data_IF_135068591927
#
_entry.id   IF_135068591927
#
_cell.length_a   1.000
_cell.length_b   1.000
_cell.length_c   1.000
_cell.angle_alpha   90.00
_cell.angle_beta   90.00
_cell.angle_gamma   90.00
#
_symmetry.space_group_name_H-M   'P 1'
#
loop_
_entity.id
_entity.type
_entity.pdbx_description
1 polymer ?
#
# COMPACT_ATOMS: atom_id res chain seq x y z
N UNK A 1 -28.25 2.43 -6.08
CA UNK A 1 -27.16 2.79 -5.25
C UNK A 1 -26.60 3.80 -6.48
N UNK A 2 -26.07 4.77 -6.29
CA UNK A 2 -25.38 6.11 -6.26
C UNK A 2 -23.86 6.12 -6.21
N UNK A 3 -22.75 5.02 -6.59
CA UNK A 3 -21.51 4.86 -6.24
C UNK A 3 -20.67 5.76 -6.65
N UNK A 4 -20.12 6.68 -6.55
CA UNK A 4 -19.14 8.00 -7.15
C UNK A 4 -18.21 7.50 -7.26
N UNK A 5 -17.00 7.03 -6.20
CA UNK A 5 -15.71 6.61 -6.22
C UNK A 5 -15.00 6.34 -5.04
N UNK A 6 -13.95 5.44 -5.16
CA UNK A 6 -13.54 4.89 -3.75
C UNK A 6 -12.74 5.76 -2.84
N UNK A 7 -13.84 5.55 -1.42
CA UNK A 7 -13.44 7.00 -0.87
C UNK A 7 -11.83 6.53 -0.56
N UNK A 8 -11.90 5.47 0.68
CA UNK A 8 -10.86 4.52 0.98
C UNK A 8 -10.27 3.23 0.80
N UNK A 9 -9.52 3.12 0.70
CA UNK A 9 -8.86 1.30 1.14
C UNK A 9 -7.90 1.51 2.74
N UNK A 10 -8.46 0.21 3.64
CA UNK A 10 -8.17 0.27 5.13
C UNK A 10 -7.47 -1.06 4.77
N UNK A 11 -6.04 -1.01 5.73
CA UNK A 11 -5.22 -1.74 5.99
C UNK A 11 -5.04 -2.06 7.58
N UNK A 12 -4.89 -3.31 7.85
CA UNK A 12 -4.76 -3.61 8.86
C UNK A 12 -2.64 -3.80 8.81
N UNK A 13 -2.29 -3.42 9.99
CA UNK A 13 -0.84 -3.81 9.98
C UNK A 13 -1.04 -4.45 11.56
N UNK A 14 0.49 -5.26 11.80
CA UNK A 14 1.13 -5.73 12.90
C UNK A 14 1.47 -5.21 13.73
N UNK A 15 2.64 -4.19 13.05
CA UNK A 15 3.61 -2.82 14.18
C UNK A 15 2.83 -1.85 13.49
N UNK A 16 2.14 -0.98 13.96
CA UNK A 16 1.79 0.61 13.99
C UNK A 16 2.99 1.50 13.58
N UNK A 17 4.53 1.26 14.64
CA UNK A 17 5.24 2.21 14.12
C UNK A 17 6.08 1.95 13.05
N UNK A 18 6.32 0.75 12.85
CA UNK A 18 6.70 -0.09 11.45
C UNK A 18 6.49 0.34 10.35
N UNK A 19 4.82 -0.08 10.74
CA UNK A 19 3.96 0.18 8.81
C UNK A 19 3.92 1.86 9.08
N UNK A 20 3.61 2.68 10.04
CA UNK A 20 3.57 3.92 9.77
C UNK A 20 5.02 4.54 8.87
N UNK A 21 6.00 3.79 9.71
CA UNK A 21 7.34 4.42 8.76
C UNK A 21 7.12 4.38 7.61
N UNK A 22 6.85 2.91 7.00
CA UNK A 22 6.67 2.53 6.07
C UNK A 22 5.98 3.46 4.72
N UNK A 23 5.06 3.60 5.32
CA UNK A 23 4.18 4.06 3.65
C UNK A 23 4.05 5.77 4.51
N UNK A 24 4.90 6.44 4.97
CA UNK A 24 5.28 7.58 5.12
C UNK A 24 6.50 8.39 5.02
N UNK A 25 7.42 7.21 5.49
CA UNK A 25 8.83 7.66 5.07
C UNK A 25 9.38 7.13 3.61
N UNK A 26 9.13 5.40 3.61
CA UNK A 26 9.54 4.95 2.34
C UNK A 26 8.57 5.16 1.02
N UNK A 27 7.08 5.41 1.35
CA UNK A 27 6.62 5.46 -0.14
C UNK A 27 6.04 6.67 -0.24
N UNK A 28 6.33 7.65 1.21
CA UNK A 28 6.14 9.43 1.16
C UNK A 28 5.08 9.48 0.75
N UNK A 29 3.99 9.31 1.58
CA UNK A 29 2.32 9.60 1.86
C UNK A 29 2.11 10.46 3.13
N UNK A 30 1.45 11.10 2.29
CA UNK A 30 1.18 12.52 4.06
C UNK A 30 0.18 11.98 4.82
N UNK A 31 0.58 11.95 5.83
CA UNK A 31 -1.15 12.23 6.99
C UNK A 31 -1.60 13.04 6.97
N UNK A 32 -2.96 12.38 7.04
CA UNK A 32 -4.05 13.63 7.11
C UNK A 32 -4.49 13.71 8.85
N UNK A 33 -4.64 12.67 9.12
CA UNK A 33 -4.95 12.55 10.52
C UNK A 33 -4.22 10.88 11.60
N UNK A 34 -4.18 11.21 12.81
CA UNK A 34 -3.78 10.21 13.30
C UNK A 34 -5.12 10.37 14.50
N UNK A 35 -5.35 8.95 15.11
CA UNK A 35 -6.27 9.11 16.14
C UNK A 35 -6.14 7.81 16.62
N UNK A 36 -5.81 7.79 18.09
CA UNK A 36 -5.96 6.72 18.99
C UNK A 36 -7.39 6.45 19.57
N UNK A 37 -7.85 5.22 19.21
CA UNK A 37 -9.22 4.75 19.90
C UNK A 37 -9.43 3.75 21.05
N UNK A 38 -8.75 4.50 21.71
CA UNK A 38 -8.87 3.95 23.35
C UNK A 38 -9.41 2.41 23.40
N UNK A 39 -11.05 2.54 23.35
CA UNK A 39 -11.87 1.51 23.28
C UNK A 39 -11.68 0.04 22.50
N UNK A 40 -10.90 0.24 21.81
CA UNK A 40 -10.33 -0.82 20.71
C UNK A 40 -8.59 -1.10 20.52
N UNK A 41 -8.07 -0.32 21.51
CA UNK A 41 -6.60 -0.18 21.41
C UNK A 41 -5.92 -0.81 19.89
N UNK A 42 -6.08 0.90 19.32
CA UNK A 42 -6.55 0.79 18.02
C UNK A 42 -6.06 2.36 17.53
N UNK A 43 -5.09 2.28 16.97
CA UNK A 43 -4.82 3.26 16.04
C UNK A 43 -5.29 3.15 14.88
N UNK A 44 -5.74 5.12 13.91
CA UNK A 44 -6.14 5.17 12.79
C UNK A 44 -5.25 6.19 12.21
N UNK A 45 -4.81 5.75 11.27
CA UNK A 45 -3.97 6.55 10.73
C UNK A 45 -4.55 7.33 9.20
N UNK A 46 -4.34 8.01 8.69
CA UNK A 46 -5.30 8.31 7.66
C UNK A 46 -4.41 8.93 6.83
N UNK A 47 -3.73 8.71 5.52
CA UNK A 47 -2.77 9.05 4.54
C UNK A 47 -3.57 9.43 3.00
N UNK A 48 -2.84 10.14 2.68
CA UNK A 48 -2.84 10.90 0.97
C UNK A 48 -2.34 10.16 0.56
N UNK A 49 -2.89 9.56 -0.52
CA UNK A 49 -2.14 8.98 -1.87
C UNK A 49 -1.87 9.70 -2.91
N UNK A 50 -0.40 10.37 -3.19
CA UNK A 50 -0.82 11.27 -4.79
C UNK A 50 -2.25 12.75 -4.45
N UNK A 51 -3.08 12.35 -5.07
CA UNK A 51 -3.80 13.69 -5.10
C UNK A 51 -5.18 13.17 -4.53
N UNK A 52 -5.57 13.38 -4.08
CA UNK A 52 -7.40 13.02 -3.62
C UNK A 52 -7.68 11.40 -3.56
N UNK A 53 -6.37 10.57 -3.38
CA UNK A 53 -6.99 9.38 -2.62
C UNK A 53 -6.03 9.16 -1.32
N UNK A 54 -6.90 8.12 -0.80
CA UNK A 54 -7.22 7.71 0.69
C UNK A 54 -6.76 6.51 1.04
N UNK A 55 -5.61 6.37 2.17
CA UNK A 55 -5.70 4.75 2.74
C UNK A 55 -5.78 5.34 4.39
N UNK A 56 -6.74 4.13 4.94
CA UNK A 56 -6.08 4.41 6.38
C UNK A 56 -5.28 2.84 6.74
N UNK A 57 -4.62 3.17 7.81
CA UNK A 57 -4.17 2.04 8.54
C UNK A 57 -4.21 1.90 9.93
N UNK A 58 -4.66 0.55 10.37
CA UNK A 58 -5.26 0.55 11.37
C UNK A 58 -4.14 -0.58 12.18
N UNK A 59 -4.17 -0.03 13.56
CA UNK A 59 -3.83 -1.54 14.23
C UNK A 59 -4.83 -1.85 15.39
N UNK A 60 -4.64 -3.15 15.61
CA UNK A 60 -5.56 -3.99 16.38
C UNK A 60 -4.49 -4.82 16.99
N UNK A 61 -4.85 -5.44 18.19
CA UNK A 61 -4.34 -6.12 19.45
C UNK A 61 -4.19 -7.61 18.58
N UNK A 62 -3.25 -8.15 18.09
CA UNK A 62 -3.27 -9.24 18.01
C UNK A 62 -4.38 -10.17 16.58
N UNK A 63 -3.74 -8.93 15.33
CA UNK A 63 -4.30 -9.29 14.08
C UNK A 63 -3.66 -10.51 13.19
N UNK A 64 -4.46 -11.24 13.00
CA UNK A 64 -4.61 -12.25 12.08
C UNK A 64 -3.13 -12.27 11.01
N UNK A 65 -2.75 -13.16 10.71
CA UNK A 65 -1.87 -12.87 9.69
C UNK A 65 -2.34 -12.90 7.98
N UNK A 66 -1.84 -12.23 7.31
CA UNK A 66 -2.84 -12.13 5.88
C UNK A 66 -2.71 -13.51 5.15
N UNK A 67 -3.78 -14.36 4.77
CA UNK A 67 -3.94 -15.34 4.02
C UNK A 67 -3.16 -14.75 2.25
N UNK A 68 -1.77 -14.88 1.97
CA UNK A 68 -1.85 -14.27 0.40
C UNK A 68 -1.12 -15.19 -0.36
N UNK A 69 -0.90 -16.82 0.24
CA UNK A 69 -0.34 -18.06 -0.57
C UNK A 69 -0.78 -18.74 0.25
N UNK A 70 -1.50 -20.00 -0.11
CA UNK A 70 -2.11 -19.92 -1.78
C UNK A 70 -3.26 -19.02 -1.33
N UNK A 71 -3.46 -18.30 -2.81
CA UNK A 71 -4.13 -17.21 -3.05
C UNK A 71 -5.70 -17.72 -2.01
N UNK A 72 -6.59 -16.43 -1.43
CA UNK A 72 -7.18 -16.48 -0.76
C UNK A 72 -8.37 -15.35 -1.22
N UNK A 73 -9.72 -15.53 -0.96
CA UNK A 73 -10.51 -14.55 -1.61
C UNK A 73 -10.63 -13.61 -0.33
N UNK A 74 -11.02 -11.74 -1.33
CA UNK A 74 -10.89 -10.86 -0.94
C UNK A 74 -9.81 -10.01 -1.93
N UNK A 75 -9.31 -8.82 -0.77
CA UNK A 75 -8.32 -7.92 -1.39
C UNK A 75 -7.36 -8.49 -1.74
N UNK A 76 -6.53 -8.72 -3.35
CA UNK A 76 -5.47 -9.43 -3.63
C UNK A 76 -3.59 -8.53 -3.24
N UNK A 77 -4.53 -7.22 -3.97
CA UNK A 77 -3.56 -6.25 -3.72
C UNK A 77 -3.88 -5.45 -4.11
N UNK A 78 -3.35 -4.20 -3.91
CA UNK A 78 -3.10 -2.74 -3.73
C UNK A 78 -2.68 -2.44 -5.06
N UNK A 79 -2.50 -1.95 -6.25
CA UNK A 79 -1.54 -0.92 -7.10
C UNK A 79 -1.53 0.25 -6.96
N UNK A 80 -0.14 0.93 -7.01
CA UNK A 80 -0.44 2.44 -7.29
C UNK A 80 0.12 2.69 -8.86
N UNK A 81 -0.11 3.99 -9.53
CA UNK A 81 0.19 4.56 -10.67
C UNK A 81 1.49 5.12 -10.17
N UNK A 82 2.19 5.21 -11.15
CA UNK A 82 3.43 5.58 -11.13
C UNK A 82 4.01 6.27 -12.86
N UNK A 83 4.79 6.93 -13.02
CA UNK A 83 5.02 7.66 -14.26
C UNK A 83 6.31 6.79 -15.07
N UNK A 84 7.15 6.47 -14.29
CA UNK A 84 8.24 5.69 -14.55
C UNK A 84 8.74 4.60 -13.14
N UNK A 85 8.20 3.04 -13.50
CA UNK A 85 8.98 2.06 -12.77
C UNK A 85 9.91 1.46 -12.68
N UNK A 86 10.89 1.70 -13.48
CA UNK A 86 11.68 1.79 -13.56
C UNK A 86 12.94 2.38 -12.23
N UNK A 87 12.58 3.46 -12.34
CA UNK A 87 12.49 5.03 -11.66
C UNK A 87 12.36 4.43 -9.94
N UNK A 88 11.27 3.92 -9.91
CA UNK A 88 10.46 3.88 -8.44
C UNK A 88 11.38 2.55 -7.89
N UNK A 89 11.54 1.60 -7.97
CA UNK A 89 12.27 0.31 -8.08
C UNK A 89 13.58 0.87 -7.99
N UNK A 90 14.01 1.70 -8.23
CA UNK A 90 15.45 1.63 -7.82
C UNK A 90 15.23 2.94 -6.64
N UNK A 91 14.63 3.63 -6.54
CA UNK A 91 14.22 4.55 -5.35
C UNK A 91 13.99 3.43 -4.08
N UNK A 92 12.78 2.50 -3.95
CA UNK A 92 12.94 1.52 -3.19
C UNK A 92 13.97 1.02 -2.83
N UNK A 93 14.63 0.16 -3.97
CA UNK A 93 16.20 -0.62 -3.64
C UNK A 93 17.00 0.20 -2.91
N UNK A 94 17.22 1.67 -3.06
CA UNK A 94 18.48 2.05 -2.41
C UNK A 94 17.60 2.55 -0.51
N UNK A 95 16.56 2.50 -0.31
CA UNK A 95 15.92 2.18 0.51
C UNK A 95 15.69 0.97 1.51
N UNK A 96 16.27 -0.48 1.18
CA UNK A 96 16.90 -1.57 1.22
C UNK A 96 15.05 -2.26 1.13
N UNK A 97 14.34 -1.82 0.31
CA UNK A 97 13.16 -2.79 0.02
C UNK A 97 13.48 -3.83 -1.17
N UNK A 98 12.76 -5.35 -0.75
CA UNK A 98 12.68 -5.98 -1.75
C UNK A 98 11.59 -6.06 -3.06
N UNK A 99 12.22 -5.42 -4.18
CA UNK A 99 11.30 -5.62 -5.18
C UNK A 99 11.24 -6.79 -6.59
N UNK A 100 9.93 -7.19 -7.18
CA UNK A 100 10.36 -8.60 -7.88
C UNK A 100 10.95 -7.53 -9.14
N UNK A 101 10.98 -8.70 -10.01
CA UNK A 101 11.43 -8.16 -11.78
C UNK A 101 10.36 -7.22 -12.33
N UNK A 102 11.14 -6.79 -13.08
CA UNK A 102 10.11 -5.73 -13.71
C UNK A 102 9.31 -6.50 -14.55
N UNK A 103 8.07 -6.49 -15.07
CA UNK A 103 7.00 -7.06 -16.35
C UNK A 103 6.32 -6.18 -16.95
N UNK A 104 6.09 -6.88 -18.26
CA UNK A 104 5.33 -6.02 -19.17
C UNK A 104 4.43 -6.78 -19.41
N UNK A 105 2.93 -5.64 -19.23
CA UNK A 105 1.95 -6.55 -19.12
C UNK A 105 1.39 -6.51 -20.85
N UNK A 106 0.74 -7.46 -21.16
CA UNK A 106 0.68 -8.11 -22.52
C UNK A 106 -0.60 -6.97 -23.48
N UNK A 107 -1.36 -7.26 -22.20
CA UNK A 107 -2.62 -6.02 -22.64
C UNK A 107 -2.66 -4.62 -22.71
N UNK A 108 -1.82 -4.17 -22.29
CA UNK A 108 -1.50 -3.06 -22.47
C UNK A 108 -0.40 -2.33 -23.03
N UNK A 109 1.03 -2.77 -22.80
CA UNK A 109 2.10 -2.53 -23.04
C UNK A 109 3.14 -2.12 -21.40
N UNK A 110 1.79 -1.67 -20.50
CA UNK A 110 2.87 -0.71 -19.75
C UNK A 110 3.77 -1.59 -18.88
N UNK A 111 4.94 -1.02 -17.73
CA UNK A 111 5.82 -1.67 -16.76
C UNK A 111 4.78 -1.98 -15.40
N UNK A 112 4.91 -2.83 -15.07
CA UNK A 112 4.81 -3.10 -13.90
C UNK A 112 5.81 -4.06 -12.74
N UNK A 113 5.51 -3.58 -11.62
CA UNK A 113 6.30 -5.28 -10.50
C UNK A 113 5.78 -4.89 -9.27
N UNK A 114 5.87 -5.93 -8.60
CA UNK A 114 5.48 -5.97 -6.95
C UNK A 114 6.16 -6.10 -6.59
N UNK A 115 6.23 -5.29 -4.91
CA UNK A 115 7.09 -5.58 -3.46
C UNK A 115 5.57 -5.45 -2.36
N UNK A 116 6.13 -5.84 -1.25
CA UNK A 116 5.36 -6.35 0.01
C UNK A 116 5.68 -5.13 1.06
N UNK A 117 4.08 -4.41 1.98
CA UNK A 117 4.42 -3.95 2.74
C UNK A 117 4.96 -4.49 3.92
N UNK A 118 5.59 -4.28 5.17
CA UNK A 118 5.94 -5.20 6.64
C UNK A 118 4.86 -6.37 6.78
N UNK A 119 3.40 -6.45 6.15
CA UNK A 119 3.29 -7.53 6.89
C UNK A 119 2.71 -8.24 5.76
N UNK A 120 3.60 -8.29 4.57
CA UNK A 120 3.20 -9.09 3.48
C UNK A 120 1.97 -8.81 2.55
N UNK A 121 1.32 -7.84 2.52
CA UNK A 121 0.61 -7.13 1.51
C UNK A 121 1.46 -6.69 0.37
N UNK A 122 0.85 -7.53 -0.82
CA UNK A 122 1.12 -7.31 -2.43
C UNK A 122 1.03 -5.79 -2.40
N UNK A 123 1.84 -5.37 -2.86
CA UNK A 123 1.99 -3.51 -3.69
C UNK A 123 2.36 -3.91 -5.03
N UNK A 124 1.69 -3.19 -5.93
CA UNK A 124 1.73 -3.57 -7.31
C UNK A 124 2.19 -1.92 -7.47
N UNK A 125 3.44 -1.64 -8.80
CA UNK A 125 3.71 -0.07 -9.50
C UNK A 125 3.59 -0.46 -10.95
N UNK A 126 2.18 0.45 -11.21
CA UNK A 126 1.59 0.07 -12.51
C UNK A 126 2.12 1.16 -13.61
N UNK A 127 3.12 1.72 -14.48
CA UNK A 127 3.43 2.51 -15.40
C UNK A 127 2.09 3.31 -15.96
N UNK A 128 2.35 4.43 -15.86
CA UNK A 128 1.13 5.53 -16.35
C UNK A 128 1.22 6.81 -16.33
N UNK A 129 1.03 7.10 -17.81
CA UNK A 129 1.54 8.64 -18.15
C UNK A 129 0.58 9.41 -17.47
N UNK A 130 1.02 10.14 -16.15
CA UNK A 130 0.04 10.90 -15.12
C UNK A 130 1.16 12.39 -14.97
#
# INVERSE_FOLDING_TARGET
MDIKQIHHVAIICSDYKRSKAFYTELLGFRVIAETYRAERESYKLDLEVGKGHQIELFSFPNPAERPSYPEARGLRHLAFAVPDVEKSVQELQEKGVAVEDIRIDPLTGQKFTFFADPDGLPLELYEEGI
#
